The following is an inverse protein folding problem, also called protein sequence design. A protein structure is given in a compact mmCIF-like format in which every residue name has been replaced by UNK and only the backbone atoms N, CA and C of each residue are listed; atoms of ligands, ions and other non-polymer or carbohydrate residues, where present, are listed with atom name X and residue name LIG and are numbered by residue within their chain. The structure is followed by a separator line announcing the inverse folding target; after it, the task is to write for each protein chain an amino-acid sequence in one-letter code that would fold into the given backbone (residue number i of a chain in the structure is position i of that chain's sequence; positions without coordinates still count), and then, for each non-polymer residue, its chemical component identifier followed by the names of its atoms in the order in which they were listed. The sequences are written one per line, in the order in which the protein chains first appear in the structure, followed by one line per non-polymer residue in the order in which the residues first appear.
data_IF_693564557213
#
_entry.id   IF_693564557213
#
_cell.length_a   1.000
_cell.length_b   1.000
_cell.length_c   1.000
_cell.angle_alpha   90.00
_cell.angle_beta   90.00
_cell.angle_gamma   90.00
#
_symmetry.space_group_name_H-M   'P 1'
#
loop_
_entity.id
_entity.type
_entity.pdbx_description
1 polymer ?
#
# COMPACT_ATOMS: atom_id res chain seq x y z
N UNK A 1 15.56 -9.45 -5.66
CA UNK A 1 15.65 -8.20 -5.72
C UNK A 1 14.59 -7.52 -6.53
N UNK A 2 13.11 -7.83 -6.95
CA UNK A 2 12.56 -7.53 -7.66
C UNK A 2 11.40 -6.30 -7.23
N UNK A 3 11.89 -5.42 -7.83
CA UNK A 3 11.57 -3.92 -8.24
C UNK A 3 10.00 -3.79 -8.18
N UNK A 4 8.91 -3.02 -7.44
CA UNK A 4 7.60 -2.89 -7.02
C UNK A 4 6.82 -2.10 -8.61
N UNK A 5 7.80 -2.02 -9.35
CA UNK A 5 7.93 -1.05 -10.60
C UNK A 5 7.68 -2.04 -12.05
N UNK A 6 8.15 -2.77 -12.03
CA UNK A 6 8.61 -4.07 -13.26
C UNK A 6 7.80 -5.58 -13.50
N UNK A 7 6.40 -5.22 -12.24
CA UNK A 7 5.47 -6.85 -12.39
C UNK A 7 6.48 -7.92 -12.03
N UNK A 8 7.36 -7.73 -11.34
CA UNK A 8 7.86 -9.16 -11.49
C UNK A 8 7.24 -9.91 -10.26
N UNK A 9 6.98 -10.99 -10.07
CA UNK A 9 6.33 -11.63 -8.89
C UNK A 9 6.95 -11.27 -7.58
N UNK A 10 6.09 -10.50 -6.89
CA UNK A 10 6.09 -10.84 -5.45
C UNK A 10 6.14 -11.81 -4.51
N UNK A 11 6.89 -12.73 -4.40
CA UNK A 11 6.71 -13.58 -3.25
C UNK A 11 5.43 -14.01 -2.72
N UNK A 12 4.62 -15.21 -2.84
CA UNK A 12 3.40 -15.34 -2.90
C UNK A 12 2.72 -15.37 -0.89
N UNK A 13 3.88 -15.39 -0.28
CA UNK A 13 3.21 -14.51 1.09
C UNK A 13 3.69 -13.33 1.25
N UNK A 14 3.95 -12.00 0.34
CA UNK A 14 3.78 -11.00 0.62
C UNK A 14 2.24 -10.92 -0.46
N UNK A 15 0.98 -11.05 -0.12
CA UNK A 15 -0.06 -10.37 -0.78
C UNK A 15 -0.88 -8.93 -0.49
N UNK A 16 -0.89 -8.46 -1.52
CA UNK A 16 -1.22 -7.14 -1.52
C UNK A 16 -2.96 -7.15 -1.65
N UNK A 17 -3.83 -6.26 -1.04
CA UNK A 17 -5.27 -6.31 -1.26
C UNK A 17 -5.67 -4.83 -0.95
N UNK A 18 -6.80 -4.52 -1.59
CA UNK A 18 -6.90 -3.39 -1.48
C UNK A 18 -7.83 -3.06 -0.08
N UNK A 19 -8.14 -1.67 0.43
CA UNK A 19 -8.56 -1.78 1.76
C UNK A 19 -9.51 -0.72 1.56
N UNK A 20 -10.58 -0.21 2.34
CA UNK A 20 -11.48 1.24 2.39
C UNK A 20 -10.56 2.05 3.26
N UNK A 21 -9.73 3.12 2.30
CA UNK A 21 -9.63 3.80 2.84
C UNK A 21 -10.25 5.37 3.32
N UNK A 22 -9.75 5.96 4.79
CA UNK A 22 -10.62 7.32 5.68
C UNK A 22 -10.42 8.28 4.19
N UNK A 23 -11.59 8.47 4.12
CA UNK A 23 -11.86 9.90 3.58
C UNK A 23 -11.09 11.09 3.35
N UNK A 24 -10.56 11.33 4.44
CA UNK A 24 -9.93 12.47 4.81
C UNK A 24 -8.03 11.94 4.13
N UNK A 25 -7.99 10.78 4.03
CA UNK A 25 -6.52 10.31 3.18
C UNK A 25 -7.02 10.60 1.60
N UNK A 26 -8.09 9.91 1.15
CA UNK A 26 -8.32 9.85 0.07
C UNK A 26 -8.21 11.50 -0.77
N UNK A 27 -8.73 12.64 -0.15
CA UNK A 27 -8.79 13.90 -0.20
C UNK A 27 -7.82 14.36 -0.15
N UNK A 28 -6.68 13.97 0.43
CA UNK A 28 -5.21 14.44 0.83
C UNK A 28 -4.40 14.12 -0.80
N UNK A 29 -4.83 12.51 -0.90
CA UNK A 29 -4.33 12.08 -2.11
C UNK A 29 -4.64 12.85 -3.43
N UNK A 30 -6.60 13.00 -3.65
CA UNK A 30 -6.75 13.53 -4.74
C UNK A 30 -6.06 14.70 -4.88
N UNK A 31 -6.09 15.67 -3.70
CA UNK A 31 -4.94 17.09 -3.87
C UNK A 31 -4.20 16.69 -4.13
N UNK A 32 -3.21 15.72 -4.16
CA UNK A 32 -1.94 15.86 -5.09
C UNK A 32 -1.14 15.39 -6.11
N UNK A 33 -2.43 14.84 -6.53
CA UNK A 33 -2.50 13.71 -7.83
C UNK A 33 -3.57 13.75 -8.49
N UNK A 34 -4.50 14.87 -9.03
CA UNK A 34 -5.85 15.48 -9.30
C UNK A 34 -6.12 14.35 -10.56
N UNK A 35 -5.25 13.61 -11.20
CA UNK A 35 -5.77 13.24 -12.65
C UNK A 35 -5.30 11.95 -12.76
N UNK A 36 -5.09 10.96 -11.45
CA UNK A 36 -4.69 9.68 -10.94
C UNK A 36 -6.21 9.11 -10.30
N UNK A 37 -6.26 8.24 -10.86
CA UNK A 37 -7.07 7.03 -10.27
C UNK A 37 -6.55 6.10 -9.38
N UNK A 38 -5.96 6.79 -8.58
CA UNK A 38 -5.37 6.45 -6.94
C UNK A 38 -6.23 5.44 -6.33
N UNK A 39 -5.29 4.55 -6.11
CA UNK A 39 -6.16 2.90 -5.16
C UNK A 39 -4.67 3.03 -3.98
N UNK A 40 -5.77 3.14 -3.05
CA UNK A 40 -4.75 2.65 -1.09
C UNK A 40 -4.46 1.46 -1.57
N UNK A 41 -3.24 1.04 -1.52
CA UNK A 41 -3.30 -0.54 -1.70
C UNK A 41 -2.46 -0.68 -0.29
N UNK A 42 -2.77 -1.96 0.31
CA UNK A 42 -2.13 -2.54 1.76
C UNK A 42 -1.87 -3.98 1.22
N UNK A 43 -0.62 -4.43 1.66
CA UNK A 43 0.37 -5.24 1.32
C UNK A 43 0.59 -5.80 2.91
N UNK A 44 0.55 -6.83 3.40
CA UNK A 44 0.53 -7.61 4.67
C UNK A 44 1.75 -8.49 4.54
N UNK A 45 2.46 -7.85 5.36
CA UNK A 45 4.05 -8.25 5.68
C UNK A 45 4.13 -9.54 6.77
N UNK A 46 4.24 -10.60 6.58
CA UNK A 46 4.62 -11.54 7.34
C UNK A 46 5.67 -11.82 7.56
N UNK A 47 6.48 -11.32 8.29
CA UNK A 47 7.83 -11.37 9.33
C UNK A 47 7.95 -12.49 10.01
N UNK A 48 8.84 -13.47 9.65
CA UNK A 48 9.12 -14.79 10.04
C UNK A 48 8.29 -15.62 10.59
N UNK A 49 7.27 -16.05 10.62
CA UNK A 49 6.16 -16.76 10.91
C UNK A 49 5.39 -16.26 11.92
N UNK A 50 5.33 -15.46 12.11
CA UNK A 50 4.40 -14.26 13.24
C UNK A 50 2.94 -13.85 12.35
N UNK A 51 2.21 -14.56 13.34
CA UNK A 51 0.86 -13.56 12.79
C UNK A 51 0.88 -12.13 11.65
N UNK A 52 0.35 -12.17 10.30
CA UNK A 52 0.54 -10.77 9.46
C UNK A 52 0.07 -10.04 10.26
N UNK A 53 0.55 -9.36 11.27
CA UNK A 53 -0.13 -8.26 12.22
C UNK A 53 0.69 -6.52 11.75
N UNK A 54 1.24 -7.15 10.70
CA UNK A 54 1.94 -5.82 10.02
C UNK A 54 1.70 -5.57 8.84
N UNK A 55 1.49 -4.49 8.12
CA UNK A 55 0.91 -4.04 7.17
C UNK A 55 1.64 -2.74 6.26
N UNK A 56 1.95 -2.72 5.10
CA UNK A 56 2.50 -1.46 4.41
C UNK A 56 1.37 -1.25 3.88
N UNK A 57 0.91 0.18 3.83
CA UNK A 57 -0.12 0.92 2.98
C UNK A 57 0.78 1.94 2.19
N UNK A 58 0.05 2.09 1.43
CA UNK A 58 1.26 2.60 0.03
C UNK A 58 -0.07 2.85 -1.00
N UNK A 59 0.81 4.38 -1.95
CA UNK A 59 0.15 4.10 -3.52
C UNK A 59 0.98 4.00 -4.36
N UNK A 60 0.30 3.66 -5.78
CA UNK A 60 0.96 3.37 -6.74
C UNK A 60 0.68 4.39 -7.40
N UNK A 61 1.64 5.49 -8.35
CA UNK A 61 1.60 6.06 -9.17
C UNK A 61 1.92 6.47 -10.64
N UNK A 62 1.32 5.27 -11.32
CA UNK A 62 1.77 4.70 -12.61
C UNK A 62 2.51 5.57 -13.46
N UNK A 63 1.72 6.63 -13.90
CA UNK A 63 2.11 7.67 -14.96
C UNK A 63 3.44 8.28 -14.47
N UNK A 64 3.80 8.06 -13.45
CA UNK A 64 5.49 8.54 -12.79
C UNK A 64 6.02 7.31 -12.67
N UNK A 65 5.64 6.13 -12.54
CA UNK A 65 6.62 5.14 -12.23
C UNK A 65 7.07 5.27 -10.60
N UNK A 66 6.14 5.61 -9.42
CA UNK A 66 6.48 5.76 -8.27
C UNK A 66 5.58 4.97 -7.28
N UNK A 67 6.19 4.73 -6.11
CA UNK A 67 5.62 4.16 -5.17
C UNK A 67 5.36 4.78 -4.24
N UNK A 68 4.61 5.42 -3.13
CA UNK A 68 4.51 6.64 -1.86
C UNK A 68 4.11 5.39 -0.99
N UNK A 69 5.14 5.42 0.05
CA UNK A 69 4.98 4.62 1.04
C UNK A 69 4.17 5.80 2.28
N UNK A 70 3.17 5.20 2.69
CA UNK A 70 1.69 5.89 3.71
C UNK A 70 1.62 5.69 4.99
N UNK A 71 2.32 4.56 5.35
CA UNK A 71 2.26 4.09 6.85
C UNK A 71 2.95 2.47 6.85
N UNK A 72 3.52 2.12 7.70
CA UNK A 72 3.67 0.82 8.33
C UNK A 72 3.63 0.49 9.82
N UNK A 73 3.05 -0.83 9.99
CA UNK A 73 2.50 -0.92 11.18
C UNK A 73 1.33 -1.82 11.45
N UNK A 74 1.07 -2.13 12.53
CA UNK A 74 -0.07 -3.19 12.73
C UNK A 74 -1.86 -2.81 12.37
N UNK A 75 -2.56 -3.61 12.06
CA UNK A 75 -3.90 -3.13 11.83
C UNK A 75 -4.68 -2.18 12.94
N UNK A 76 -4.28 -2.78 14.10
CA UNK A 76 -4.90 -1.82 15.17
C UNK A 76 -4.31 -0.17 15.53
N UNK A 77 -3.00 -0.17 14.59
CA UNK A 77 -2.36 1.09 14.24
C UNK A 77 -2.59 2.31 13.15
N UNK A 78 -2.82 1.32 12.12
CA UNK A 78 -3.34 2.10 11.20
C UNK A 78 -4.53 2.34 10.61
N UNK A 79 -5.77 1.28 11.49
CA UNK A 79 -7.24 1.60 11.04
C UNK A 79 -7.71 1.77 12.28
N UNK A 80 -7.13 2.85 13.35
CA UNK A 80 -7.99 3.17 14.22
C UNK A 80 -8.86 4.48 14.47
#
# INVERSE_FOLDING_TARGET
MSLFLDEQHIPSYFYEHAVHANSQLIHRLNVKYPQENLRLSVMELHFDGHNGDHLLVYIKVPSKHEVYLIDIGSHAEIFR
#
